data_IF_470008963326
#
_entry.id   IF_470008963326
#
_cell.length_a   1.000
_cell.length_b   1.000
_cell.length_c   1.000
_cell.angle_alpha   90.00
_cell.angle_beta   90.00
_cell.angle_gamma   90.00
#
_symmetry.space_group_name_H-M   'P 1'
#
loop_
_entity.id
_entity.type
_entity.pdbx_description
1 polymer ?
#
# COMPACT_ATOMS: atom_id res chain seq x y z
N UNK A 1 4.61 7.31 14.69
CA UNK A 1 4.58 5.96 14.98
C UNK A 1 4.28 5.25 13.20
N UNK A 2 4.22 4.18 13.15
CA UNK A 2 4.09 3.33 11.97
C UNK A 2 2.39 4.25 11.65
N UNK A 3 1.67 4.13 12.48
CA UNK A 3 0.04 4.74 12.17
C UNK A 3 -0.03 6.13 11.64
N UNK A 4 0.75 7.21 12.00
CA UNK A 4 0.75 8.62 11.52
C UNK A 4 1.38 8.80 10.22
N UNK A 5 1.99 7.04 9.23
CA UNK A 5 1.94 7.49 7.47
C UNK A 5 0.63 6.66 7.14
N UNK A 6 -0.32 6.52 7.49
CA UNK A 6 -1.60 5.87 6.89
C UNK A 6 -2.36 6.80 6.91
N UNK A 7 -2.52 7.53 5.76
CA UNK A 7 -3.83 9.11 5.48
C UNK A 7 -5.10 8.56 5.52
N UNK A 8 -5.75 7.13 5.46
CA UNK A 8 -6.93 6.57 5.53
C UNK A 8 -6.91 6.49 7.18
N UNK A 9 -8.37 7.45 7.42
CA UNK A 9 -8.48 7.34 9.34
C UNK A 9 -8.83 6.24 9.58
N UNK A 10 -9.44 5.17 8.79
CA UNK A 10 -10.27 3.77 9.52
C UNK A 10 -8.80 2.80 9.18
N UNK A 11 -7.61 2.85 8.29
CA UNK A 11 -6.64 2.21 8.68
C UNK A 11 -5.87 2.11 9.88
N UNK A 12 -5.79 3.86 9.78
CA UNK A 12 -5.17 4.24 11.21
C UNK A 12 -5.79 3.90 12.46
N UNK A 13 -7.03 4.02 12.61
CA UNK A 13 -7.87 3.33 14.03
C UNK A 13 -7.75 1.80 13.78
N UNK A 14 -7.81 1.18 12.58
CA UNK A 14 -7.66 -0.45 12.98
C UNK A 14 -6.57 -0.73 13.44
N UNK A 15 -5.31 0.15 13.39
CA UNK A 15 -3.69 -0.53 13.79
C UNK A 15 -4.10 0.08 15.02
N UNK A 16 -4.45 1.21 15.85
CA UNK A 16 -4.24 1.80 16.72
C UNK A 16 -4.75 1.03 17.97
N UNK A 17 -5.81 0.21 17.09
CA UNK A 17 -6.68 -0.52 17.97
C UNK A 17 -6.42 -2.00 18.38
N UNK A 18 -4.95 -2.80 17.45
CA UNK A 18 -4.61 -4.15 17.30
C UNK A 18 -3.06 -3.70 18.24
N UNK A 19 -2.84 -2.24 18.12
CA UNK A 19 -1.37 -1.95 19.02
C UNK A 19 -1.91 -1.90 20.71
N UNK A 20 -2.94 -1.33 20.86
CA UNK A 20 -3.43 -1.33 21.97
C UNK A 20 -3.43 -2.47 22.76
N UNK A 21 -4.23 -3.65 22.12
CA UNK A 21 -4.28 -4.84 22.41
C UNK A 21 -2.86 -5.30 22.37
N UNK A 22 -2.05 -5.41 21.57
CA UNK A 22 -0.70 -5.81 21.84
C UNK A 22 -0.07 -5.85 23.26
N UNK A 23 -0.16 -3.84 23.34
CA UNK A 23 0.15 -3.14 24.53
C UNK A 23 -0.51 -4.11 26.11
N UNK A 24 -1.64 -4.18 25.58
CA UNK A 24 -2.54 -5.02 26.96
C UNK A 24 -1.59 -6.44 27.41
N UNK A 25 -1.59 -7.13 26.16
CA UNK A 25 -1.02 -8.63 26.51
C UNK A 25 0.55 -8.66 27.03
N UNK A 26 0.83 -7.54 26.31
CA UNK A 26 2.35 -7.20 27.02
C UNK A 26 2.47 -7.17 28.18
N UNK A 27 1.58 -5.93 28.05
CA UNK A 27 1.63 -5.90 30.19
C UNK A 27 0.64 -6.92 31.05
N UNK A 28 -0.15 -7.68 30.53
CA UNK A 28 -0.59 -9.15 31.53
C UNK A 28 0.91 -9.80 32.02
N UNK A 29 1.43 -10.44 30.54
CA UNK A 29 2.90 -10.87 30.55
C UNK A 29 3.65 -10.95 31.20
N UNK A 30 4.08 -9.19 31.33
CA UNK A 30 4.61 -9.00 32.46
C UNK A 30 4.50 -8.97 34.09
N UNK A 31 2.95 -8.60 34.16
CA UNK A 31 2.41 -8.45 35.32
C UNK A 31 2.18 -10.11 36.22
N UNK A 32 1.40 -10.92 35.43
CA UNK A 32 1.10 -11.95 36.08
C UNK A 32 2.31 -13.06 36.12
N UNK A 33 3.07 -13.07 35.06
CA UNK A 33 4.16 -14.40 34.48
C UNK A 33 3.13 -15.29 33.95
N UNK A 34 2.22 -15.03 33.51
CA UNK A 34 1.46 -16.61 32.57
C UNK A 34 1.83 -16.62 31.24
N UNK A 35 1.70 -17.41 30.65
CA UNK A 35 1.75 -17.42 29.39
C UNK A 35 0.79 -17.25 28.23
N UNK A 36 1.05 -16.12 27.55
CA UNK A 36 -0.37 -15.64 26.58
C UNK A 36 -1.34 -16.40 26.31
N UNK A 37 -2.19 -16.32 26.77
CA UNK A 37 -3.68 -17.63 25.79
C UNK A 37 -3.25 -17.35 23.69
N UNK A 38 -2.31 -17.69 23.28
CA UNK A 38 -2.09 -17.83 21.93
C UNK A 38 -3.05 -17.90 21.17
N UNK A 39 -4.06 -18.80 21.15
CA UNK A 39 -5.45 -18.64 20.14
C UNK A 39 -6.20 -17.34 20.20
N UNK A 40 -6.28 -16.48 21.78
CA UNK A 40 -6.62 -15.16 21.57
C UNK A 40 -5.24 -14.12 20.54
N UNK A 41 -4.26 -14.08 21.18
CA UNK A 41 -3.47 -13.48 20.50
C UNK A 41 -3.23 -13.73 18.98
N UNK A 42 -3.31 -14.78 18.11
CA UNK A 42 -3.66 -14.93 16.51
C UNK A 42 -5.15 -14.19 16.43
N UNK A 43 -6.25 -14.57 17.06
CA UNK A 43 -7.12 -14.13 16.80
C UNK A 43 -7.57 -12.34 16.72
N UNK A 44 -7.29 -12.37 17.87
CA UNK A 44 -6.89 -10.27 18.38
C UNK A 44 -5.81 -9.68 17.80
N UNK A 45 -4.99 -10.12 17.33
CA UNK A 45 -3.81 -9.81 16.91
C UNK A 45 -3.30 -10.04 15.77
N UNK A 46 -2.80 -11.16 14.85
CA UNK A 46 -2.57 -11.45 14.36
C UNK A 46 -3.25 -11.48 12.87
N UNK A 47 -4.24 -11.99 13.15
CA UNK A 47 -5.45 -12.03 12.24
C UNK A 47 -5.92 -10.52 11.66
N UNK A 48 -6.21 -9.70 12.73
CA UNK A 48 -6.51 -8.55 12.19
C UNK A 48 -5.04 -7.79 11.90
N UNK A 49 -4.02 -7.96 12.16
CA UNK A 49 -2.82 -7.26 12.11
C UNK A 49 -2.57 -7.66 9.80
N UNK A 50 -2.69 -8.90 9.92
CA UNK A 50 -2.39 -9.32 8.28
C UNK A 50 -3.54 -8.62 7.23
N UNK A 51 -4.75 -8.63 7.73
CA UNK A 51 -5.87 -8.00 7.04
C UNK A 51 -5.67 -6.48 6.70
N UNK A 52 -5.30 -5.76 7.99
CA UNK A 52 -4.70 -4.07 7.67
C UNK A 52 -4.11 -4.22 6.85
N UNK A 53 -2.98 -4.84 6.81
CA UNK A 53 -1.98 -5.51 5.76
C UNK A 53 -2.03 -5.38 4.87
N UNK A 54 -2.84 -6.30 4.46
CA UNK A 54 -3.76 -6.41 3.06
C UNK A 54 -4.48 -5.28 2.02
N UNK A 55 -5.36 -4.66 3.16
CA UNK A 55 -5.93 -3.35 2.96
C UNK A 55 -4.96 -2.51 2.34
N UNK A 56 -4.11 -2.29 2.85
CA UNK A 56 -2.99 -1.51 2.92
C UNK A 56 -2.66 -1.61 1.32
N UNK A 57 -2.17 -2.86 1.15
CA UNK A 57 -1.23 -3.15 0.23
C UNK A 57 -2.46 -3.17 -1.05
N UNK A 58 -3.60 -3.18 -0.87
CA UNK A 58 -4.98 -3.12 -1.90
C UNK A 58 -4.67 -2.06 -2.53
N UNK A 59 -4.30 -1.02 -0.95
CA UNK A 59 -4.87 0.74 -1.38
C UNK A 59 -3.89 1.20 -2.47
N UNK A 60 -2.19 0.60 -1.77
CA UNK A 60 -1.11 1.08 -2.08
C UNK A 60 -1.23 0.48 -3.64
N UNK A 61 -1.55 -0.34 -4.29
CA UNK A 61 -1.52 -1.21 -5.46
C UNK A 61 -2.41 0.02 -6.04
N UNK A 62 -3.94 0.18 -5.64
CA UNK A 62 -4.72 1.21 -6.14
C UNK A 62 -3.97 2.44 -6.51
N UNK A 63 -3.50 2.95 -5.83
CA UNK A 63 -2.65 4.12 -6.33
C UNK A 63 -1.42 4.56 -7.25
N UNK A 64 -0.67 3.51 -6.75
CA UNK A 64 0.23 2.78 -7.41
C UNK A 64 0.13 3.11 -9.15
N UNK A 65 -1.07 1.79 -9.28
CA UNK A 65 -1.90 1.70 -10.75
C UNK A 65 -2.73 2.75 -11.43
N UNK A 66 -3.23 4.27 -10.26
CA UNK A 66 -3.25 5.16 -10.93
C UNK A 66 -2.29 5.84 -11.31
N UNK A 67 -1.26 6.53 -10.71
CA UNK A 67 -0.12 7.04 -11.00
C UNK A 67 0.66 6.26 -11.57
N UNK A 68 1.00 4.57 -11.77
CA UNK A 68 0.70 4.17 -13.06
C UNK A 68 0.03 5.05 -14.47
N UNK A 69 -0.04 5.77 -14.74
CA UNK A 69 0.15 6.29 -16.06
C UNK A 69 0.90 5.47 -17.15
N UNK A 70 0.35 4.01 -17.19
CA UNK A 70 0.83 3.28 -18.27
C UNK A 70 2.50 3.60 -18.51
N UNK A 71 2.94 1.96 -18.72
CA UNK A 71 4.35 2.00 -20.10
C UNK A 71 3.67 2.41 -20.99
N UNK A 72 4.18 3.81 -21.67
CA UNK A 72 3.68 3.87 -22.79
C UNK A 72 4.33 2.60 -23.63
N UNK A 73 2.99 2.30 -24.20
CA UNK A 73 2.91 0.93 -25.19
C UNK A 73 3.80 1.44 -26.42
N UNK A 74 4.89 1.58 -26.47
CA UNK A 74 5.86 1.71 -27.18
C UNK A 74 5.60 0.38 -27.54
N UNK A 75 5.39 -0.05 -28.35
CA UNK A 75 5.47 -1.03 -29.20
C UNK A 75 6.71 -0.66 -29.81
N UNK A 76 7.53 -0.65 -30.94
CA UNK A 76 8.39 -0.41 -31.40
C UNK A 76 8.22 0.35 -32.82
N UNK A 77 8.16 1.57 -32.82
CA UNK A 77 7.44 1.89 -34.57
C UNK A 77 8.46 1.20 -35.00
N UNK A 78 7.61 0.17 -36.10
CA UNK A 78 8.80 -0.74 -37.64
C UNK A 78 9.48 1.14 -37.93
N UNK A 79 10.43 0.68 -38.89
CA UNK A 79 11.74 1.19 -38.83
C UNK A 79 11.16 2.48 -39.51
N UNK A 80 9.97 1.87 -40.93
CA UNK A 80 9.53 2.39 -41.53
C UNK A 80 8.60 3.52 -41.52
N UNK A 81 7.97 3.55 -40.32
CA UNK A 81 7.08 4.90 -40.05
C UNK A 81 7.94 6.06 -38.80
N UNK A 82 9.01 5.63 -38.50
CA UNK A 82 9.35 6.15 -37.10
C UNK A 82 9.92 7.84 -37.50
N UNK A 83 10.35 8.34 -38.86
CA UNK A 83 10.48 9.04 -39.15
C UNK A 83 9.07 10.34 -39.36
N UNK A 84 7.98 9.43 -40.15
CA UNK A 84 6.39 10.38 -40.08
C UNK A 84 6.70 10.29 -38.82
N UNK A 85 6.32 9.95 -37.55
CA UNK A 85 5.32 10.01 -36.26
C UNK A 85 6.67 11.03 -35.53
N UNK A 86 8.19 10.90 -35.68
CA UNK A 86 8.98 12.02 -35.25
C UNK A 86 8.32 13.52 -35.64
N UNK A 87 8.55 13.69 -37.07
CA UNK A 87 8.26 14.97 -37.55
C UNK A 87 6.43 15.44 -37.13
N UNK A 88 5.64 14.49 -37.01
CA UNK A 88 4.38 14.83 -36.19
C UNK A 88 4.21 15.26 -35.08
N UNK A 89 5.33 14.36 -34.22
CA UNK A 89 5.34 14.94 -32.80
C UNK A 89 6.12 16.69 -32.30
N UNK A 90 6.95 16.75 -33.77
CA UNK A 90 8.13 17.94 -33.71
C UNK A 90 7.27 18.99 -33.74
N UNK A 91 5.99 19.19 -35.13
CA UNK A 91 5.40 19.67 -35.35
C UNK A 91 4.19 20.11 -34.71
N UNK A 92 3.71 19.16 -33.56
CA UNK A 92 2.83 19.35 -32.70
C UNK A 92 3.10 20.33 -31.56
N UNK A 93 4.81 20.10 -31.49
CA UNK A 93 5.70 21.08 -30.47
C UNK A 93 5.70 22.32 -31.11
N UNK A 94 5.61 23.03 -32.07
CA UNK A 94 6.19 24.06 -32.24
C UNK A 94 5.21 24.84 -33.05
N UNK A 95 4.00 24.12 -32.50
CA UNK A 95 2.34 24.82 -32.74
C UNK A 95 2.34 25.97 -31.37
N UNK A 96 2.78 26.77 -31.23
CA UNK A 96 2.05 28.05 -30.26
C UNK A 96 2.17 27.83 -29.09
#
# INVERSE_FOLDING_TARGET
>A
EAEEMVDVPELQNDIAAIRDRAQAVRRELRNEGKEPQWDLVQLEIEKPLYEVKKRINEELAKRLSKEAVVPIDRDPVPQEFSDLVRTYYETLGEGR
#
